data_IF_550530087377
#
_entry.id   IF_550530087377
#
_cell.length_a   1.000
_cell.length_b   1.000
_cell.length_c   1.000
_cell.angle_alpha   90.00
_cell.angle_beta   90.00
_cell.angle_gamma   90.00
#
_symmetry.space_group_name_H-M   'P 1'
#
loop_
_entity.id
_entity.type
_entity.pdbx_description
1 polymer ?
#
# COMPACT_ATOMS: atom_id res chain seq x y z
N UNK A 1 71.32 44.35 28.52
CA UNK A 1 70.32 42.71 27.82
C UNK A 1 69.15 42.35 28.64
N UNK A 2 68.85 42.72 29.74
CA UNK A 2 67.11 42.45 30.65
C UNK A 2 66.30 43.38 29.45
N UNK A 3 66.09 44.21 28.91
CA UNK A 3 65.35 44.98 28.21
C UNK A 3 64.78 43.91 26.99
N UNK A 4 65.63 43.52 26.19
CA UNK A 4 65.85 43.06 25.37
C UNK A 4 64.48 41.31 25.23
N UNK A 5 64.96 40.85 26.45
CA UNK A 5 64.17 39.65 26.95
C UNK A 5 62.84 40.26 26.99
N UNK A 6 62.53 41.33 27.74
CA UNK A 6 61.45 41.78 28.37
C UNK A 6 60.47 42.13 27.43
N UNK A 7 61.04 42.70 25.79
CA UNK A 7 60.59 43.28 24.70
C UNK A 7 59.94 41.77 23.92
N UNK A 8 60.51 40.80 24.00
CA UNK A 8 59.93 39.37 23.68
C UNK A 8 58.97 38.97 24.37
N UNK A 9 58.17 39.32 25.11
CA UNK A 9 57.51 38.90 26.22
C UNK A 9 55.99 39.65 25.77
N UNK A 10 55.89 41.23 25.39
CA UNK A 10 55.06 42.30 25.45
C UNK A 10 54.80 42.78 23.82
N UNK A 11 55.41 41.52 23.10
CA UNK A 11 54.82 41.61 21.55
C UNK A 11 53.18 41.51 21.25
N UNK A 12 52.68 42.58 21.03
CA UNK A 12 51.23 42.69 20.96
C UNK A 12 50.84 41.45 19.39
N UNK A 13 49.94 40.71 20.08
CA UNK A 13 49.33 39.85 19.30
C UNK A 13 47.71 40.10 18.91
N UNK A 14 47.32 39.84 17.60
CA UNK A 14 45.41 40.10 17.36
C UNK A 14 45.58 38.86 16.69
N UNK A 15 44.18 38.22 17.05
CA UNK A 15 43.35 37.45 16.33
C UNK A 15 42.07 38.12 15.55
N UNK A 16 42.40 37.85 14.37
CA UNK A 16 41.18 38.50 13.69
C UNK A 16 40.46 36.94 12.78
N UNK A 17 39.19 36.90 13.54
CA UNK A 17 37.96 35.97 12.54
C UNK A 17 37.60 36.91 11.54
N UNK A 18 37.82 36.16 10.49
CA UNK A 18 37.30 37.17 8.96
C UNK A 18 36.04 36.10 8.65
N UNK A 19 34.76 36.33 8.86
CA UNK A 19 33.38 36.44 8.52
C UNK A 19 33.43 36.32 6.84
N UNK A 20 33.02 34.92 7.01
CA UNK A 20 32.70 34.27 4.90
C UNK A 20 31.59 34.28 4.44
N UNK A 21 31.24 34.76 3.42
CA UNK A 21 29.23 34.72 3.29
C UNK A 21 29.69 33.73 1.91
N UNK A 22 29.58 32.20 2.22
CA UNK A 22 29.25 31.25 1.23
C UNK A 22 27.86 31.41 0.51
N UNK A 23 27.72 30.98 -0.71
CA UNK A 23 27.24 30.79 -1.86
C UNK A 23 26.49 29.70 -2.20
N UNK A 24 25.15 29.85 -2.47
CA UNK A 24 24.85 28.40 -2.33
C UNK A 24 25.19 28.68 -4.38
N UNK A 25 25.80 27.30 -4.78
CA UNK A 25 25.57 26.73 -5.98
C UNK A 25 24.88 25.52 -6.48
N UNK A 26 24.16 25.32 -7.52
CA UNK A 26 23.29 24.22 -7.95
C UNK A 26 23.19 23.98 -8.79
N UNK A 27 23.23 22.58 -9.63
CA UNK A 27 23.34 22.07 -10.69
C UNK A 27 22.40 21.21 -10.77
N UNK A 28 21.51 21.46 -12.03
CA UNK A 28 20.28 20.48 -12.36
C UNK A 28 20.63 19.96 -13.22
N UNK A 29 20.16 18.04 -13.84
CA UNK A 29 19.72 17.55 -14.90
C UNK A 29 18.87 16.51 -14.80
N UNK A 30 18.48 15.98 -16.12
CA UNK A 30 17.46 14.44 -16.27
C UNK A 30 18.97 13.59 -16.17
N UNK A 31 18.63 13.32 -15.47
CA UNK A 31 19.25 11.69 -15.33
C UNK A 31 18.39 10.28 -15.59
N UNK A 32 18.65 9.18 -16.14
CA UNK A 32 18.45 8.37 -16.47
C UNK A 32 18.41 6.81 -15.26
N UNK A 33 17.71 6.28 -14.27
CA UNK A 33 18.14 5.42 -13.67
C UNK A 33 17.79 4.04 -13.79
N UNK A 34 18.88 3.54 -14.28
CA UNK A 34 18.58 1.92 -15.01
C UNK A 34 19.13 0.71 -14.30
N UNK A 35 17.73 -0.25 -13.83
CA UNK A 35 18.06 -1.36 -13.34
C UNK A 35 19.18 -2.24 -14.10
N UNK A 36 19.84 -2.22 -15.21
CA UNK A 36 20.55 -2.73 -16.04
C UNK A 36 22.21 -2.17 -15.99
N UNK A 37 22.06 -1.07 -15.75
CA UNK A 37 23.61 -0.36 -15.57
C UNK A 37 24.56 -0.59 -14.20
N UNK A 38 25.60 -1.05 -14.53
CA UNK A 38 26.69 -1.25 -13.44
C UNK A 38 27.30 0.01 -12.78
N UNK A 39 27.62 0.81 -13.39
CA UNK A 39 28.67 2.34 -13.30
C UNK A 39 27.64 2.96 -13.26
N UNK A 40 28.06 4.26 -13.26
CA UNK A 40 27.77 6.01 -13.21
C UNK A 40 28.30 5.93 -15.23
N UNK A 41 27.35 6.95 -15.87
CA UNK A 41 27.89 7.04 -17.24
C UNK A 41 27.58 8.49 -17.17
N UNK A 42 28.55 9.41 -17.40
CA UNK A 42 28.26 10.77 -17.89
C UNK A 42 28.08 10.64 -19.22
N UNK A 43 28.41 10.28 -19.78
CA UNK A 43 28.00 10.29 -21.41
C UNK A 43 26.37 10.27 -21.21
N UNK A 44 26.02 8.93 -20.75
CA UNK A 44 24.07 9.11 -20.91
C UNK A 44 23.27 9.31 -20.32
N UNK A 45 24.17 10.58 -19.39
CA UNK A 45 23.48 10.94 -17.82
C UNK A 45 23.05 9.55 -16.95
N UNK A 46 23.41 8.67 -17.25
CA UNK A 46 22.39 7.56 -16.09
C UNK A 46 23.23 6.88 -15.11
N UNK A 47 22.25 6.78 -14.35
CA UNK A 47 23.53 5.97 -12.57
C UNK A 47 22.58 4.37 -13.01
N UNK A 48 22.95 3.46 -11.99
CA UNK A 48 22.97 2.28 -11.34
C UNK A 48 21.55 2.22 -10.48
N UNK A 49 20.41 1.49 -10.48
CA UNK A 49 19.32 1.05 -10.06
C UNK A 49 19.46 0.13 -8.90
N UNK A 50 19.12 0.12 -8.18
CA UNK A 50 18.84 -1.28 -7.46
C UNK A 50 17.70 -2.05 -7.07
N UNK A 51 17.08 -3.07 -7.99
CA UNK A 51 15.86 -3.46 -6.93
C UNK A 51 15.68 -4.30 -5.65
N UNK A 52 14.87 -3.34 -5.16
CA UNK A 52 14.49 -4.08 -3.72
C UNK A 52 13.34 -4.61 -3.37
N UNK A 53 13.00 -5.93 -2.62
CA UNK A 53 12.04 -6.84 -2.82
C UNK A 53 11.83 -7.11 -1.57
N UNK A 54 10.89 -6.84 -0.84
CA UNK A 54 10.52 -7.59 0.43
C UNK A 54 8.81 -8.23 0.43
N UNK A 55 8.65 -9.33 1.16
CA UNK A 55 7.56 -9.84 0.88
C UNK A 55 7.11 -10.28 2.78
N UNK A 56 5.57 -9.93 2.96
CA UNK A 56 5.39 -9.90 4.23
C UNK A 56 3.93 -10.95 4.13
N UNK A 57 4.00 -12.12 5.30
CA UNK A 57 2.45 -12.25 5.18
C UNK A 57 1.97 -11.57 6.75
N UNK A 58 0.75 -12.34 6.27
CA UNK A 58 -0.46 -11.75 7.72
C UNK A 58 -1.48 -12.83 7.76
N UNK A 59 -2.16 -12.84 9.34
CA UNK A 59 -3.27 -13.34 9.03
C UNK A 59 -4.16 -12.56 9.66
N UNK A 60 -5.73 -12.51 9.83
CA UNK A 60 -6.75 -12.37 10.29
C UNK A 60 -7.96 -12.88 10.70
N UNK A 61 -8.91 -12.95 11.61
CA UNK A 61 -10.28 -13.21 11.27
C UNK A 61 -11.42 -12.38 12.14
N UNK A 62 -12.20 -12.09 11.13
CA UNK A 62 -13.78 -11.37 11.24
C UNK A 62 -14.85 -12.27 11.81
N UNK A 63 -15.69 -11.23 12.47
CA UNK A 63 -17.08 -12.28 12.26
C UNK A 63 -17.37 -12.50 10.73
N UNK A 64 -18.41 -13.83 11.22
CA UNK A 64 -19.23 -13.87 9.49
C UNK A 64 -20.77 -13.40 10.04
N UNK A 65 -21.20 -12.37 8.92
CA UNK A 65 -22.11 -11.52 8.94
C UNK A 65 -23.37 -12.08 8.13
N UNK A 66 -23.33 -12.85 7.47
CA UNK A 66 -23.97 -13.53 6.17
C UNK A 66 -24.92 -14.37 7.17
N UNK A 67 -26.36 -14.16 6.66
CA UNK A 67 -27.16 -15.13 6.99
C UNK A 67 -28.01 -16.14 6.17
N UNK A 68 -28.37 -17.44 6.86
CA UNK A 68 -28.71 -18.67 5.67
C UNK A 68 -29.92 -19.49 6.38
N UNK A 69 -31.22 -19.79 5.87
CA UNK A 69 -31.87 -20.90 6.41
C UNK A 69 -31.26 -22.05 5.70
N UNK A 70 -31.40 -22.91 6.62
CA UNK A 70 -30.46 -24.47 6.79
C UNK A 70 -31.86 -25.38 7.09
N UNK A 71 -32.00 -26.64 6.58
CA UNK A 71 -32.50 -28.00 7.04
C UNK A 71 -33.63 -28.48 5.92
N UNK A 72 -34.36 -29.23 6.34
CA UNK A 72 -35.19 -30.37 5.25
C UNK A 72 -36.13 -30.19 4.61
N UNK A 73 -36.86 -30.43 3.55
CA UNK A 73 -38.04 -30.35 3.20
C UNK A 73 -38.92 -31.35 3.97
N UNK A 74 -40.12 -31.16 4.42
CA UNK A 74 -40.98 -32.36 4.57
C UNK A 74 -41.39 -33.20 3.36
N UNK A 75 -41.34 -34.40 3.73
CA UNK A 75 -41.66 -36.04 2.73
C UNK A 75 -42.78 -36.49 3.62
N UNK A 76 -43.74 -37.13 2.73
CA UNK A 76 -45.00 -37.44 3.01
C UNK A 76 -45.29 -38.56 1.55
N UNK A 77 -46.64 -38.99 1.53
CA UNK A 77 -47.46 -39.62 0.76
C UNK A 77 -48.73 -38.87 0.76
N UNK A 78 -49.37 -39.29 -0.82
CA UNK A 78 -50.53 -39.03 -1.33
C UNK A 78 -51.14 -39.88 -2.09
N UNK A 79 -52.57 -39.82 -1.86
CA UNK A 79 -53.38 -40.68 -2.93
C UNK A 79 -53.49 -40.05 -3.98
N UNK A 80 -53.36 -40.39 -5.29
CA UNK A 80 -53.65 -39.60 -6.77
C UNK A 80 -54.83 -40.22 -7.08
N UNK A 81 -56.42 -39.38 -7.04
CA UNK A 81 -57.53 -39.81 -7.66
C UNK A 81 -57.36 -39.49 -8.79
N UNK A 82 -57.66 -40.40 -9.99
CA UNK A 82 -57.65 -40.08 -11.46
C UNK A 82 -59.50 -39.70 -12.09
N UNK A 83 -60.07 -39.13 -12.09
CA UNK A 83 -61.23 -39.27 -12.73
C UNK A 83 -61.60 -39.18 -14.40
N UNK A 84 -60.67 -39.33 -15.06
CA UNK A 84 -60.75 -39.23 -16.54
C UNK A 84 -60.98 -40.64 -16.63
N UNK A 85 -61.50 -40.90 -17.72
CA UNK A 85 -61.76 -42.97 -18.86
C UNK A 85 -60.62 -43.19 -19.40
N UNK A 86 -59.11 -42.43 -19.17
CA UNK A 86 -58.03 -42.76 -19.55
C UNK A 86 -56.80 -43.14 -17.63
N UNK A 87 -55.89 -44.25 -18.40
CA UNK A 87 -54.74 -44.52 -17.17
C UNK A 87 -54.03 -42.92 -17.64
N UNK A 88 -53.16 -42.31 -16.53
CA UNK A 88 -52.68 -41.34 -16.48
C UNK A 88 -51.02 -41.93 -15.87
N UNK A 89 -50.22 -41.25 -16.59
CA UNK A 89 -48.63 -41.46 -15.93
C UNK A 89 -48.08 -40.42 -15.61
N UNK A 90 -47.69 -40.52 -14.23
CA UNK A 90 -46.97 -39.21 -13.91
C UNK A 90 -45.76 -39.06 -13.88
N UNK A 91 -44.89 -38.19 -14.27
CA UNK A 91 -42.94 -38.59 -13.89
C UNK A 91 -42.81 -37.92 -12.81
N UNK A 92 -41.64 -38.81 -12.19
CA UNK A 92 -40.53 -38.05 -11.06
C UNK A 92 -40.65 -36.69 -11.84
N UNK A 93 -40.48 -35.83 -10.20
CA UNK A 93 -40.50 -34.61 -10.72
C UNK A 93 -42.19 -33.52 -10.89
N UNK A 94 -43.35 -34.38 -11.23
CA UNK A 94 -44.34 -33.71 -11.33
C UNK A 94 -44.67 -33.07 -10.56
N UNK A 95 -45.20 -31.38 -10.79
CA UNK A 95 -45.04 -30.41 -9.10
C UNK A 95 -47.11 -30.49 -8.86
N UNK A 96 -46.96 -30.52 -7.03
CA UNK A 96 -48.20 -30.35 -6.52
C UNK A 96 -48.46 -29.11 -5.62
N UNK A 97 -49.05 -28.35 -5.74
CA UNK A 97 -49.95 -27.44 -4.87
C UNK A 97 -50.40 -28.01 -3.93
N UNK A 98 -50.48 -27.50 -2.62
CA UNK A 98 -51.46 -27.63 -1.20
C UNK A 98 -51.04 -26.27 -0.34
N UNK A 99 -52.28 -25.32 0.00
CA UNK A 99 -51.75 -24.46 0.31
C UNK A 99 -50.65 -23.58 -0.08
N UNK A 100 -50.37 -23.52 -1.16
CA UNK A 100 -49.87 -22.56 -1.49
C UNK A 100 -47.96 -22.96 -1.68
N UNK A 101 -48.03 -24.36 -1.42
CA UNK A 101 -46.85 -24.62 -1.06
C UNK A 101 -46.38 -25.81 -1.94
N UNK A 102 -45.49 -25.75 -2.66
CA UNK A 102 -44.87 -26.91 -4.16
C UNK A 102 -44.28 -28.25 -2.94
N UNK A 103 -44.96 -28.89 -3.90
CA UNK A 103 -44.61 -30.44 -3.77
C UNK A 103 -44.11 -31.27 -5.13
N UNK A 104 -43.03 -32.03 -4.91
CA UNK A 104 -42.62 -32.73 -6.45
C UNK A 104 -42.54 -34.13 -5.68
N UNK A 105 -42.75 -35.33 -7.14
CA UNK A 105 -43.27 -36.74 -7.04
C UNK A 105 -42.07 -37.29 -6.95
N UNK A 106 -41.63 -38.28 -5.70
CA UNK A 106 -40.53 -38.42 -6.08
C UNK A 106 -40.01 -39.69 -7.02
N UNK A 107 -41.21 -40.41 -7.72
CA UNK A 107 -40.81 -41.70 -8.60
C UNK A 107 -41.96 -41.48 -9.26
N UNK A 108 -41.86 -42.41 -10.88
CA UNK A 108 -43.10 -42.42 -12.21
C UNK A 108 -44.27 -43.16 -11.08
N UNK A 109 -45.06 -42.85 -11.41
CA UNK A 109 -46.17 -43.20 -10.87
C UNK A 109 -47.40 -43.18 -11.89
N UNK A 110 -48.08 -44.51 -12.14
CA UNK A 110 -49.73 -45.30 -12.79
C UNK A 110 -50.42 -45.20 -12.07
N UNK A 111 -51.46 -44.40 -12.93
CA UNK A 111 -52.87 -44.12 -12.16
C UNK A 111 -54.14 -44.74 -13.27
N UNK A 112 -54.62 -45.75 -12.66
CA UNK A 112 -55.59 -46.20 -13.58
C UNK A 112 -56.65 -45.12 -14.08
N UNK A 113 -57.46 -45.40 -14.83
CA UNK A 113 -58.52 -44.90 -14.82
C UNK A 113 -59.84 -44.63 -14.14
N UNK A 114 -61.19 -44.07 -14.33
CA UNK A 114 -61.77 -44.84 -13.54
C UNK A 114 -62.92 -45.71 -14.11
N UNK A 115 -63.56 -46.10 -12.98
CA UNK A 115 -65.08 -47.02 -13.87
C UNK A 115 -65.79 -46.64 -13.60
N UNK A 116 -66.80 -46.86 -14.10
CA UNK A 116 -68.40 -46.79 -14.03
C UNK A 116 -68.99 -47.97 -14.12
N UNK A 117 -69.83 -48.24 -12.74
CA UNK A 117 -70.88 -49.38 -12.74
C UNK A 117 -72.27 -49.08 -13.40
N UNK A 118 -71.79 -49.80 -14.82
CA UNK A 118 -73.42 -48.89 -15.26
C UNK A 118 -74.71 -49.80 -14.69
N UNK A 119 -74.52 -50.96 -13.68
CA UNK A 119 -75.98 -51.60 -13.00
C UNK A 119 -76.55 -50.36 -11.64
N UNK A 120 -75.13 -50.02 -11.16
CA UNK A 120 -75.24 -49.00 -9.49
C UNK A 120 -75.48 -47.92 -9.90
N UNK A 121 -74.84 -47.36 -11.16
CA UNK A 121 -74.78 -45.93 -11.88
C UNK A 121 -73.21 -45.15 -10.48
N UNK A 122 -72.78 -46.09 -10.15
CA UNK A 122 -71.65 -45.72 -9.54
C UNK A 122 -70.23 -45.31 -10.17
N UNK A 123 -69.10 -44.48 -10.10
CA UNK A 123 -68.17 -43.50 -10.79
C UNK A 123 -67.11 -44.23 -9.06
N UNK A 124 -65.78 -44.94 -9.76
CA UNK A 124 -65.01 -45.20 -9.01
C UNK A 124 -63.58 -44.44 -9.92
N UNK A 125 -63.10 -43.60 -8.89
CA UNK A 125 -61.74 -43.12 -9.43
C UNK A 125 -60.80 -44.33 -9.50
N UNK A 126 -59.50 -44.16 -10.54
CA UNK A 126 -58.37 -45.04 -10.25
C UNK A 126 -57.60 -43.96 -9.24
N UNK A 127 -57.47 -45.07 -8.68
CA UNK A 127 -56.00 -44.35 -7.34
C UNK A 127 -54.90 -45.22 -7.70
N UNK A 128 -53.79 -44.06 -6.79
CA UNK A 128 -52.52 -44.80 -6.64
C UNK A 128 -51.56 -43.81 -5.35
N UNK A 129 -51.00 -44.64 -5.41
CA UNK A 129 -50.26 -43.75 -3.92
C UNK A 129 -48.75 -43.38 -3.96
N UNK A 130 -48.69 -42.50 -3.96
CA UNK A 130 -47.28 -41.86 -4.26
C UNK A 130 -45.93 -40.51 -3.45
N UNK A 131 -44.91 -41.12 -3.16
CA UNK A 131 -44.06 -40.18 -2.75
C UNK A 131 -44.34 -38.81 -2.90
N UNK A 132 -44.22 -38.22 -2.02
CA UNK A 132 -43.98 -36.82 -2.48
C UNK A 132 -43.38 -35.90 -0.97
N UNK A 133 -42.48 -35.15 -2.00
CA UNK A 133 -41.36 -34.21 -1.08
C UNK A 133 -41.32 -32.56 -1.36
N UNK A 134 -42.03 -31.60 -0.03
CA UNK A 134 -41.59 -30.09 -0.57
C UNK A 134 -40.12 -29.77 -1.30
N UNK A 135 -40.93 -28.56 -1.51
CA UNK A 135 -40.29 -28.18 -2.22
C UNK A 135 -38.77 -27.13 -1.59
N UNK A 136 -39.79 -26.50 -1.08
CA UNK A 136 -38.73 -25.48 0.28
C UNK A 136 -38.96 -26.35 1.93
N UNK A 137 -37.65 -25.97 2.21
CA UNK A 137 -37.62 -26.49 3.32
C UNK A 137 -38.07 -26.04 4.42
N UNK A 138 -38.31 -26.25 5.65
CA UNK A 138 -39.20 -25.59 6.64
C UNK A 138 -40.49 -26.44 7.32
N UNK A 139 -40.82 -26.14 8.66
CA UNK A 139 -41.78 -26.95 9.27
C UNK A 139 -43.14 -26.49 8.54
N UNK A 140 -43.37 -25.22 7.83
CA UNK A 140 -44.96 -24.78 7.44
C UNK A 140 -45.47 -26.03 6.15
N UNK A 141 -44.13 -26.65 6.01
CA UNK A 141 -44.45 -27.65 4.61
C UNK A 141 -44.99 -29.13 5.57
N UNK A 142 -45.10 -29.42 6.55
CA UNK A 142 -45.07 -30.20 7.23
C UNK A 142 -47.16 -30.23 7.56
N UNK A 143 -47.85 -30.72 6.38
CA UNK A 143 -49.12 -30.40 6.30
C UNK A 143 -49.68 -31.74 6.87
N UNK A 144 -51.13 -31.36 7.91
CA UNK A 144 -51.61 -32.35 8.32
C UNK A 144 -52.85 -33.45 6.83
N UNK A 145 -52.70 -34.42 7.85
CA UNK A 145 -53.69 -35.66 7.24
C UNK A 145 -54.66 -35.15 6.65
N UNK A 146 -54.94 -35.47 5.37
CA UNK A 146 -56.35 -35.37 4.65
C UNK A 146 -56.53 -33.63 3.97
N UNK A 147 -55.12 -33.23 3.50
CA UNK A 147 -54.46 -32.06 2.67
C UNK A 147 -54.71 -32.46 1.30
N UNK A 148 -55.51 -31.76 0.94
CA UNK A 148 -55.53 -31.59 -1.10
C UNK A 148 -54.56 -31.11 -1.44
N UNK A 149 -54.21 -31.73 -2.80
CA UNK A 149 -52.87 -31.15 -3.36
C UNK A 149 -53.40 -31.14 -4.74
N UNK A 150 -53.51 -30.19 -5.28
CA UNK A 150 -54.09 -29.75 -6.87
C UNK A 150 -52.55 -29.83 -7.72
N UNK A 151 -52.53 -30.70 -8.88
CA UNK A 151 -51.55 -30.60 -9.84
C UNK A 151 -51.27 -29.10 -10.65
N UNK A 152 -50.09 -28.95 -10.98
CA UNK A 152 -49.73 -27.36 -11.43
C UNK A 152 -50.26 -27.78 -12.97
N UNK A 153 -50.03 -28.61 -13.75
CA UNK A 153 -50.47 -28.89 -15.23
C UNK A 153 -51.79 -30.28 -15.34
N UNK A 154 -52.31 -30.20 -14.72
CA UNK A 154 -53.74 -30.59 -14.46
C UNK A 154 -55.32 -30.54 -14.16
N UNK A 155 -56.37 -30.43 -14.89
CA UNK A 155 -57.57 -29.68 -13.57
C UNK A 155 -57.53 -30.32 -12.70
N UNK A 156 -58.39 -29.89 -11.80
CA UNK A 156 -58.86 -30.48 -10.54
C UNK A 156 -60.00 -31.61 -11.19
N UNK A 157 -61.06 -30.88 -12.04
CA UNK A 157 -61.61 -31.63 -12.45
C UNK A 157 -61.41 -33.34 -13.23
N UNK A 158 -59.97 -33.48 -13.53
CA UNK A 158 -59.12 -34.28 -14.39
C UNK A 158 -58.76 -35.29 -13.01
N UNK A 159 -57.49 -34.42 -12.21
CA UNK A 159 -57.42 -35.21 -11.04
C UNK A 159 -57.16 -34.48 -9.88
N UNK A 160 -57.20 -34.90 -8.77
CA UNK A 160 -56.86 -34.38 -7.41
C UNK A 160 -56.00 -35.52 -6.45
N UNK A 161 -54.98 -35.08 -5.45
CA UNK A 161 -54.44 -36.08 -4.85
C UNK A 161 -54.57 -35.55 -3.21
N UNK A 162 -54.57 -36.46 -2.40
CA UNK A 162 -54.75 -36.14 -0.70
C UNK A 162 -54.14 -36.63 0.23
N UNK A 163 -53.55 -36.16 0.85
CA UNK A 163 -52.54 -36.46 1.65
C UNK A 163 -53.45 -37.84 2.76
N UNK A 164 -53.02 -39.07 3.02
CA UNK A 164 -54.05 -39.84 4.03
C UNK A 164 -52.92 -39.85 5.57
N UNK A 165 -51.73 -39.44 5.83
CA UNK A 165 -50.72 -39.43 6.96
C UNK A 165 -49.93 -37.59 6.51
N UNK A 166 -50.02 -37.60 7.63
CA UNK A 166 -48.83 -36.31 7.88
C UNK A 166 -47.56 -36.18 6.97
N UNK A 167 -47.60 -34.80 6.48
CA UNK A 167 -46.28 -34.43 6.03
C UNK A 167 -45.49 -34.15 7.59
N UNK A 168 -43.93 -34.65 6.92
CA UNK A 168 -43.24 -34.64 8.58
C UNK A 168 -41.73 -34.63 8.20
N UNK A 169 -40.84 -34.26 8.79
CA UNK A 169 -39.43 -33.72 8.87
C UNK A 169 -39.07 -32.56 8.13
N UNK A 170 -40.15 -31.80 7.91
CA UNK A 170 -39.92 -30.49 7.90
C UNK A 170 -39.09 -29.34 8.79
N UNK A 171 -37.73 -29.17 8.24
CA UNK A 171 -37.38 -27.93 9.50
C UNK A 171 -36.82 -26.80 9.06
N UNK A 172 -36.24 -26.21 9.71
CA UNK A 172 -35.84 -24.78 9.22
C UNK A 172 -34.97 -24.41 10.49
N UNK A 173 -33.84 -23.92 10.47
CA UNK A 173 -33.02 -22.96 11.69
C UNK A 173 -32.28 -21.73 10.74
N UNK A 174 -32.13 -20.62 11.22
CA UNK A 174 -31.43 -19.46 10.93
C UNK A 174 -29.93 -19.76 11.11
N UNK A 175 -28.84 -19.98 10.64
CA UNK A 175 -27.61 -20.27 10.68
C UNK A 175 -26.89 -19.02 10.31
N UNK A 176 -25.24 -18.65 10.87
CA UNK A 176 -24.46 -17.40 10.18
C UNK A 176 -23.70 -18.36 9.22
N UNK A 177 -23.05 -17.51 8.24
CA UNK A 177 -22.67 -18.05 6.80
C UNK A 177 -21.63 -17.12 6.63
N UNK A 178 -20.69 -17.51 6.16
CA UNK A 178 -19.75 -16.64 5.42
C UNK A 178 -20.07 -16.34 4.43
N UNK A 179 -20.63 -14.31 4.43
CA UNK A 179 -20.62 -13.57 3.18
C UNK A 179 -19.65 -13.09 2.13
N UNK A 180 -19.70 -12.67 0.47
CA UNK A 180 -19.00 -12.26 0.20
C UNK A 180 -18.43 -11.04 0.51
N UNK A 181 -19.28 -10.11 0.97
CA UNK A 181 -18.79 -8.85 2.00
C UNK A 181 -17.83 -9.11 2.92
N UNK A 182 -17.74 -10.18 3.95
CA UNK A 182 -16.51 -11.09 4.36
C UNK A 182 -15.63 -10.56 3.98
N UNK A 183 -15.31 -11.75 3.25
CA UNK A 183 -14.60 -11.83 2.06
C UNK A 183 -13.75 -10.39 1.38
N UNK A 184 -13.91 -9.55 1.43
CA UNK A 184 -14.05 -8.45 0.57
C UNK A 184 -13.51 -7.26 2.28
N UNK A 185 -13.83 -7.78 3.20
CA UNK A 185 -13.63 -6.47 4.39
C UNK A 185 -12.30 -7.42 5.12
N UNK A 186 -12.21 -8.63 4.74
CA UNK A 186 -11.13 -9.30 5.63
C UNK A 186 -9.41 -8.80 4.91
N UNK A 187 -10.35 -9.00 3.26
CA UNK A 187 -8.75 -8.86 2.20
C UNK A 187 -8.79 -7.57 2.21
N UNK A 188 -9.76 -6.56 2.32
CA UNK A 188 -8.97 -5.56 2.56
C UNK A 188 -8.29 -4.90 3.86
N UNK A 189 -8.78 -4.80 5.09
CA UNK A 189 -7.96 -4.93 6.24
C UNK A 189 -6.64 -5.55 6.06
N UNK A 190 -6.49 -6.67 6.13
CA UNK A 190 -4.84 -7.54 6.10
C UNK A 190 -4.50 -6.99 4.60
N UNK A 191 -4.59 -6.68 3.62
CA UNK A 191 -4.31 -5.18 2.63
C UNK A 191 -3.74 -4.26 2.83
N UNK A 192 -4.48 -3.68 3.78
CA UNK A 192 -4.37 -2.15 3.86
C UNK A 192 -2.95 -2.33 5.20
N UNK A 193 -2.90 -3.35 6.10
CA UNK A 193 -2.37 -3.38 7.08
C UNK A 193 -0.49 -4.12 6.67
N UNK A 194 -1.21 -4.97 5.45
CA UNK A 194 0.26 -5.56 5.39
C UNK A 194 0.92 -4.80 4.26
N UNK A 195 0.47 -4.04 3.58
CA UNK A 195 0.85 -2.98 2.51
C UNK A 195 1.80 -1.73 3.32
N UNK A 196 1.50 -1.50 4.58
CA UNK A 196 2.05 -0.39 5.30
C UNK A 196 2.84 -1.22 6.08
N UNK A 197 3.28 -2.51 6.76
CA UNK A 197 4.32 -3.27 7.21
C UNK A 197 5.14 -3.51 5.89
N UNK A 198 4.75 -3.76 4.65
CA UNK A 198 5.61 -4.14 3.29
C UNK A 198 6.45 -3.02 3.32
N UNK A 199 6.11 -2.06 2.96
CA UNK A 199 6.35 -0.86 2.88
C UNK A 199 7.33 -0.34 3.74
N UNK A 200 7.51 -0.43 4.81
CA UNK A 200 8.40 0.14 6.22
C UNK A 200 9.62 -0.85 6.22
N UNK A 201 9.29 -2.05 6.24
CA UNK A 201 10.31 -3.00 6.13
C UNK A 201 10.92 -2.76 4.99
N UNK A 202 10.98 -2.69 3.83
CA UNK A 202 11.09 -2.25 2.25
C UNK A 202 12.23 -1.32 2.42
N UNK A 203 11.76 0.11 3.04
CA UNK A 203 12.19 1.49 3.72
C UNK A 203 13.73 1.01 4.67
N UNK A 204 13.22 -0.02 5.59
CA UNK A 204 14.02 -0.63 6.34
C UNK A 204 15.26 -1.34 5.79
N UNK A 205 15.25 -1.85 5.12
CA UNK A 205 15.84 -3.18 4.17
C UNK A 205 16.97 -2.15 3.31
N UNK A 206 16.63 -1.09 2.94
CA UNK A 206 17.42 -0.32 1.67
C UNK A 206 19.04 -0.03 2.60
N UNK A 207 19.80 -0.08 1.85
CA UNK A 207 21.23 -0.09 2.43
C UNK A 207 21.14 1.74 3.22
N UNK A 208 21.95 1.88 4.38
CA UNK A 208 22.35 3.51 4.27
C UNK A 208 22.74 4.48 3.55
N UNK A 209 23.51 4.11 2.29
CA UNK A 209 23.82 4.53 1.48
C UNK A 209 23.13 4.97 0.32
N UNK A 210 22.15 4.30 0.13
CA UNK A 210 21.02 4.02 -0.91
C UNK A 210 19.78 4.87 -0.38
N UNK A 211 18.60 5.54 -1.38
CA UNK A 211 17.56 6.51 -1.45
C UNK A 211 16.65 5.28 -2.35
N UNK A 212 15.08 4.78 -1.65
CA UNK A 212 14.14 4.22 -2.18
C UNK A 212 13.57 5.62 -2.90
N UNK A 213 13.29 5.30 -4.82
CA UNK A 213 12.02 5.72 -4.89
C UNK A 213 10.72 5.82 -4.86
N UNK A 214 10.01 6.35 -3.91
CA UNK A 214 8.75 5.92 -3.66
C UNK A 214 7.87 5.80 -4.89
N UNK A 215 7.95 6.24 -5.74
CA UNK A 215 6.91 6.60 -7.01
C UNK A 215 6.94 4.90 -8.09
N UNK A 216 8.27 4.37 -7.43
CA UNK A 216 8.49 3.13 -7.98
C UNK A 216 7.91 1.93 -7.44
N UNK A 217 7.00 1.83 -6.33
CA UNK A 217 7.09 1.22 -4.93
C UNK A 217 5.49 0.49 -5.62
N UNK A 218 5.86 -0.60 -6.28
CA UNK A 218 4.66 -1.59 -6.93
C UNK A 218 4.14 -2.85 -5.64
N UNK A 219 2.83 -3.12 -5.24
CA UNK A 219 2.39 -4.30 -4.70
C UNK A 219 1.76 -5.04 -5.59
N UNK A 220 1.90 -6.16 -5.25
CA UNK A 220 1.08 -7.51 -5.41
C UNK A 220 1.21 -8.68 -4.86
N UNK A 221 -0.19 -8.52 -4.62
CA UNK A 221 -0.84 -9.74 -3.82
C UNK A 221 -0.34 -11.67 -4.17
N UNK A 222 0.41 -12.17 -3.51
CA UNK A 222 1.00 -13.26 -4.02
C UNK A 222 0.36 -14.82 -3.56
N UNK A 223 -0.16 -14.49 -2.49
CA UNK A 223 -0.70 -15.36 -1.90
C UNK A 223 -2.18 -15.36 -0.92
N UNK A 224 -3.01 -15.97 -1.32
CA UNK A 224 -4.39 -15.76 -0.53
C UNK A 224 -5.15 -16.93 -0.11
N UNK A 225 -5.31 -17.45 1.17
CA UNK A 225 -6.20 -18.39 1.77
C UNK A 225 -7.16 -18.16 2.79
N UNK A 226 -8.30 -18.67 3.09
CA UNK A 226 -9.34 -18.41 3.72
C UNK A 226 -9.67 -20.07 3.83
N UNK A 227 -10.57 -19.92 5.31
CA UNK A 227 -10.37 -21.11 6.03
C UNK A 227 -12.04 -21.66 5.58
N UNK A 228 -12.79 -20.54 5.42
CA UNK A 228 -14.15 -21.33 4.76
C UNK A 228 -14.38 -20.66 3.90
N UNK A 229 -15.62 -21.26 2.57
CA UNK A 229 -16.00 -20.78 1.38
C UNK A 229 -17.19 -19.58 1.83
N UNK A 230 -17.66 -19.16 1.06
CA UNK A 230 -18.76 -18.16 0.88
C UNK A 230 -20.06 -19.70 0.97
N UNK A 231 -21.10 -18.45 1.90
CA UNK A 231 -22.21 -19.54 2.25
C UNK A 231 -22.35 -20.81 3.61
N UNK A 232 -20.90 -21.04 3.21
CA UNK A 232 -20.50 -22.17 4.74
C UNK A 232 -20.88 -21.34 5.71
N UNK A 233 -20.86 -22.55 6.87
CA UNK A 233 -21.99 -22.12 7.94
C UNK A 233 -20.81 -22.29 8.74
N UNK A 234 -20.38 -20.56 9.57
CA UNK A 234 -19.84 -20.42 10.27
C UNK A 234 -19.30 -18.87 11.42
N UNK A 235 -19.16 -18.82 12.53
CA UNK A 235 -19.46 -17.76 13.49
C UNK A 235 -18.40 -16.61 12.79
N UNK A 236 -17.20 -17.43 12.35
CA UNK A 236 -15.82 -16.35 11.53
C UNK A 236 -15.44 -16.92 10.47
N UNK A 237 -14.31 -15.88 9.89
CA UNK A 237 -13.54 -16.57 8.85
C UNK A 237 -12.57 -15.65 8.88
N UNK A 238 -11.78 -16.89 8.89
CA UNK A 238 -10.46 -16.62 9.17
C UNK A 238 -9.43 -16.51 7.97
N UNK A 239 -8.90 -15.50 7.26
CA UNK A 239 -7.86 -15.37 6.71
C UNK A 239 -6.39 -15.36 6.41
N UNK A 240 -5.52 -15.33 5.76
CA UNK A 240 -3.97 -15.36 5.52
C UNK A 240 -3.35 -14.48 4.13
N UNK A 241 -2.75 -13.68 4.02
CA UNK A 241 -2.70 -12.72 2.61
C UNK A 241 -0.96 -12.74 2.69
N UNK A 242 -0.28 -12.73 1.66
CA UNK A 242 0.91 -12.67 1.86
C UNK A 242 1.36 -11.84 0.12
N UNK A 243 1.74 -10.74 0.72
CA UNK A 243 1.58 -9.65 -0.28
C UNK A 243 3.25 -9.36 -0.32
N UNK A 244 4.19 -9.14 -1.98
CA UNK A 244 5.44 -8.49 -2.40
C UNK A 244 5.11 -6.90 -2.85
N UNK A 245 6.14 -6.39 -1.89
CA UNK A 245 6.67 -5.00 -2.42
C UNK A 245 7.90 -5.27 -2.98
N UNK A 246 7.60 -4.20 -4.36
CA UNK A 246 9.28 -3.79 -4.70
C UNK A 246 9.29 -2.76 -5.02
N UNK A 247 10.31 -2.20 -5.33
CA UNK A 247 10.70 -0.86 -5.71
C UNK A 247 12.00 -0.73 -6.07
N UNK A 248 12.71 0.39 -6.36
CA UNK A 248 13.92 0.49 -6.70
C UNK A 248 14.63 1.83 -6.19
N UNK A 249 15.53 1.60 -5.52
CA UNK A 249 16.26 2.69 -5.05
C UNK A 249 17.92 2.98 -5.51
N UNK A 250 18.22 4.00 -5.61
CA UNK A 250 19.90 4.28 -5.83
C UNK A 250 20.54 5.06 -5.26
N UNK A 251 22.07 5.14 -4.95
CA UNK A 251 22.91 5.12 -4.63
C UNK A 251 23.44 7.22 -4.33
N UNK A 252 23.40 7.58 -3.33
CA UNK A 252 23.42 8.97 -3.29
C UNK A 252 24.64 10.03 -3.84
N UNK A 253 25.80 9.05 -3.73
CA UNK A 253 26.79 9.03 -4.35
C UNK A 253 27.15 9.04 -5.47
N UNK A 254 26.40 8.36 -6.50
CA UNK A 254 26.04 8.08 -7.73
C UNK A 254 25.66 9.57 -8.61
N UNK A 255 24.85 10.58 -7.81
CA UNK A 255 24.25 11.58 -8.47
C UNK A 255 25.69 12.62 -8.18
N UNK A 256 25.91 12.27 -7.18
CA UNK A 256 27.22 13.60 -6.51
C UNK A 256 28.36 13.28 -7.60
N UNK A 257 28.65 11.81 -7.89
CA UNK A 257 29.23 11.98 -8.89
C UNK A 257 29.36 12.34 -10.30
N UNK A 258 28.09 12.25 -10.68
CA UNK A 258 27.53 12.68 -12.12
C UNK A 258 27.49 14.13 -12.13
N UNK A 259 27.09 14.71 -11.05
CA UNK A 259 26.68 16.37 -11.21
C UNK A 259 28.47 17.13 -10.74
N UNK A 260 28.90 16.92 -9.92
CA UNK A 260 29.99 17.31 -9.55
C UNK A 260 30.72 18.55 -9.98
N UNK A 261 30.80 17.91 -11.34
CA UNK A 261 31.58 18.89 -12.30
C UNK A 261 30.67 19.58 -12.17
N UNK A 262 29.69 19.64 -12.96
CA UNK A 262 28.46 20.74 -13.26
C UNK A 262 28.55 21.75 -12.39
N UNK A 263 28.56 21.38 -10.85
CA UNK A 263 28.22 22.15 -10.21
C UNK A 263 29.41 23.07 -9.71
N UNK A 264 30.84 22.59 -9.95
CA UNK A 264 32.14 23.38 -9.82
C UNK A 264 32.11 24.61 -10.83
N UNK A 265 31.42 23.96 -12.06
CA UNK A 265 31.57 25.00 -13.20
C UNK A 265 30.90 26.15 -12.95
N UNK A 266 29.88 26.10 -11.87
CA UNK A 266 29.09 27.40 -11.33
C UNK A 266 30.08 27.77 -10.41
N UNK A 267 30.67 27.28 -9.39
CA UNK A 267 31.31 28.29 -8.49
C UNK A 267 32.10 29.85 -9.54
N UNK A 268 31.44 30.84 -8.23
CA UNK A 268 32.17 32.13 -8.54
C UNK A 268 33.55 32.18 -8.65
N UNK A 269 34.39 33.01 -9.29
CA UNK A 269 35.88 33.43 -9.58
C UNK A 269 36.32 33.60 -8.08
N UNK A 270 37.11 33.36 -7.27
CA UNK A 270 37.61 33.36 -6.00
C UNK A 270 37.03 32.80 -5.09
N UNK A 271 36.04 31.58 -5.07
CA UNK A 271 35.39 30.63 -4.51
C UNK A 271 36.06 29.46 -4.79
N UNK A 272 35.55 28.74 -3.41
CA UNK A 272 36.22 27.09 -3.39
C UNK A 272 34.64 26.43 -3.13
N UNK A 273 34.29 25.21 -4.03
CA UNK A 273 33.32 24.48 -3.53
C UNK A 273 33.60 24.03 -2.33
N UNK A 274 32.99 24.27 -1.10
CA UNK A 274 32.93 23.31 0.17
C UNK A 274 32.04 21.25 -0.09
N UNK A 275 32.88 20.72 -0.40
CA UNK A 275 32.94 19.54 -0.94
C UNK A 275 31.89 18.95 -0.15
N UNK A 276 31.93 19.05 1.36
CA UNK A 276 31.71 18.27 2.38
C UNK A 276 29.84 19.14 2.87
N UNK A 277 29.75 19.94 2.09
CA UNK A 277 28.16 20.48 1.88
C UNK A 277 27.06 20.07 0.88
N UNK A 278 27.97 18.93 -0.11
CA UNK A 278 27.06 18.50 -1.28
C UNK A 278 25.94 17.77 -0.63
N UNK A 279 24.88 18.07 -1.24
CA UNK A 279 23.46 17.51 -0.84
C UNK A 279 23.11 17.10 -2.53
N UNK A 280 22.32 16.03 -2.73
CA UNK A 280 21.49 15.58 -3.39
C UNK A 280 20.26 15.88 -3.56
N UNK A 281 19.45 16.03 -4.69
CA UNK A 281 18.09 15.87 -4.56
C UNK A 281 17.29 15.24 -5.51
N UNK A 282 16.26 14.26 -5.78
CA UNK A 282 15.32 13.81 -7.15
C UNK A 282 13.98 15.06 -6.88
N UNK A 283 13.66 15.08 -8.27
CA UNK A 283 12.42 15.55 -8.48
C UNK A 283 11.90 15.00 -9.69
N UNK A 284 10.78 15.42 -9.89
CA UNK A 284 9.89 14.54 -11.23
C UNK A 284 9.98 13.51 -11.78
N UNK A 285 10.02 12.41 -10.85
CA UNK A 285 9.65 10.94 -10.99
C UNK A 285 9.00 10.76 -12.23
N UNK A 286 9.55 10.50 -13.23
CA UNK A 286 8.98 9.48 -14.07
C UNK A 286 9.16 7.99 -14.79
N UNK A 287 8.05 7.26 -14.36
CA UNK A 287 8.65 5.38 -14.61
C UNK A 287 7.42 5.47 -15.96
N UNK A 288 8.24 4.92 -16.60
CA UNK A 288 7.89 4.68 -18.14
C UNK A 288 7.10 3.50 -18.29
N UNK A 289 6.33 3.12 -19.39
CA UNK A 289 5.75 1.59 -19.32
C UNK A 289 6.68 0.45 -19.63
N UNK A 290 7.71 0.64 -19.92
CA UNK A 290 8.95 -0.13 -20.14
C UNK A 290 10.09 -0.56 -19.04
N UNK A 291 9.58 0.51 -17.88
CA UNK A 291 10.74 0.69 -16.05
C UNK A 291 11.63 1.13 -16.23
N UNK A 292 11.58 2.25 -17.58
CA UNK A 292 12.94 3.09 -17.30
C UNK A 292 12.01 4.30 -16.47
N UNK A 293 13.36 4.72 -15.80
CA UNK A 293 13.22 5.49 -14.42
C UNK A 293 13.91 6.94 -15.05
N UNK A 294 12.91 7.88 -14.96
CA UNK A 294 13.90 9.28 -15.58
C UNK A 294 13.53 10.40 -14.30
N UNK A 295 14.44 10.99 -13.56
CA UNK A 295 14.56 11.60 -12.87
C UNK A 295 14.95 13.38 -13.06
N UNK A 296 14.52 14.52 -12.55
CA UNK A 296 15.51 15.70 -12.41
C UNK A 296 16.18 15.66 -11.05
N UNK A 297 16.96 15.41 -11.24
CA UNK A 297 18.58 15.41 -10.27
C UNK A 297 19.20 16.95 -10.10
N UNK A 298 18.85 17.32 -8.76
CA UNK A 298 20.18 18.35 -8.60
C UNK A 298 20.88 18.01 -7.70
N UNK A 299 22.32 18.66 -7.66
CA UNK A 299 23.62 19.05 -6.59
C UNK A 299 23.87 20.85 -6.32
N UNK A 300 23.29 20.73 -4.70
CA UNK A 300 23.85 21.95 -4.25
C UNK A 300 24.71 21.56 -3.31
N UNK A 301 25.77 22.95 -3.02
CA UNK A 301 26.66 22.82 -1.95
C UNK A 301 27.04 24.13 -1.85
N UNK A 302 28.05 24.49 -0.98
CA UNK A 302 28.40 25.79 -0.50
C UNK A 302 29.86 26.61 -1.16
N UNK A 303 29.67 27.41 -1.84
CA UNK A 303 30.99 27.92 -2.42
C UNK A 303 31.47 28.83 -1.50
N UNK A 304 32.39 28.88 -0.90
CA UNK A 304 33.65 29.56 0.33
C UNK A 304 34.61 30.41 -0.35
N UNK A 305 34.31 32.14 -0.15
CA UNK A 305 35.48 32.78 -0.77
C UNK A 305 37.01 31.69 -0.26
N UNK A 306 37.90 31.91 -1.16
CA UNK A 306 39.51 31.43 -1.19
C UNK A 306 39.76 33.05 -0.63
N UNK A 307 39.88 33.39 1.27
CA UNK A 307 40.71 34.24 1.95
C UNK A 307 42.09 33.70 1.66
N UNK A 308 42.76 34.59 1.27
CA UNK A 308 44.40 34.45 1.17
C UNK A 308 44.33 34.99 2.78
N UNK A 309 45.39 34.40 3.48
CA UNK A 309 45.25 34.42 4.80
C UNK A 309 46.57 35.41 5.09
N UNK A 310 47.48 35.59 3.84
CA UNK A 310 48.75 35.65 4.16
C UNK A 310 49.02 37.51 3.10
N UNK A 311 48.03 37.57 2.22
CA UNK A 311 47.49 38.71 1.77
C UNK A 311 46.68 39.72 2.79
N UNK A 312 45.68 38.92 3.61
CA UNK A 312 44.86 39.69 4.51
C UNK A 312 45.80 40.05 5.79
N UNK A 313 47.04 39.30 6.10
CA UNK A 313 47.51 39.54 7.44
C UNK A 313 48.50 41.18 6.54
N UNK A 314 48.78 41.06 5.68
CA UNK A 314 49.98 41.78 5.15
C UNK A 314 48.95 43.26 4.63
N UNK A 315 47.90 43.33 4.32
CA UNK A 315 46.60 44.41 3.79
C UNK A 315 46.54 44.91 5.37
N UNK A 316 46.04 44.01 6.92
CA UNK A 316 45.54 44.79 7.59
C UNK A 316 46.84 45.62 9.03
N UNK A 317 47.82 44.27 8.68
CA UNK A 317 48.77 45.42 8.89
C UNK A 317 49.16 46.43 9.64
N UNK A 318 49.28 46.86 10.73
CA UNK A 318 49.43 48.42 11.24
C UNK A 318 48.55 49.36 10.78
N UNK A 319 47.43 48.93 10.43
CA UNK A 319 46.46 49.20 10.40
C UNK A 319 45.42 49.87 11.81
N UNK A 320 44.65 51.11 11.88
CA UNK A 320 43.91 51.01 12.75
C UNK A 320 42.40 50.07 12.25
N UNK A 321 41.39 50.00 13.46
CA UNK A 321 40.57 48.76 13.55
C UNK A 321 39.37 49.31 12.52
N UNK A 322 39.19 50.43 12.66
CA UNK A 322 38.12 50.76 11.28
C UNK A 322 38.86 50.91 9.89
N UNK A 323 39.71 51.06 9.56
CA UNK A 323 40.39 51.11 8.47
C UNK A 323 40.73 49.45 8.28
N UNK A 324 41.31 48.75 9.01
CA UNK A 324 40.83 47.26 8.72
C UNK A 324 39.74 46.35 8.57
N UNK A 325 38.30 46.87 9.17
CA UNK A 325 36.99 46.44 9.13
C UNK A 325 37.01 47.09 7.37
N UNK A 326 37.07 48.30 7.01
CA UNK A 326 36.77 48.92 6.25
C UNK A 326 37.31 47.80 4.60
N UNK A 327 38.66 47.64 4.44
CA UNK A 327 39.61 47.20 4.06
C UNK A 327 39.05 45.63 3.85
N UNK A 328 38.67 45.08 5.10
CA UNK A 328 38.21 43.39 4.69
C UNK A 328 37.13 43.31 3.95
N UNK A 329 35.95 44.72 4.57
CA UNK A 329 34.22 44.42 4.53
C UNK A 329 34.46 44.59 2.54
N UNK A 330 35.39 45.76 2.46
CA UNK A 330 35.40 45.85 0.94
C UNK A 330 36.16 44.57 0.05
N UNK A 331 36.65 43.86 0.24
CA UNK A 331 37.10 42.37 0.09
C UNK A 331 36.16 41.36 -0.34
N UNK A 332 35.93 40.38 -1.70
CA UNK A 332 35.12 39.75 -2.21
C UNK A 332 34.41 38.56 -1.17
N UNK A 333 33.45 38.52 -1.18
CA UNK A 333 32.87 37.52 -0.59
C UNK A 333 33.14 37.20 1.61
N UNK A 334 33.70 38.50 1.97
CA UNK A 334 33.92 38.77 3.22
C UNK A 334 32.44 39.46 3.73
N UNK A 335 32.03 38.99 4.47
CA UNK A 335 30.66 39.72 5.69
C UNK A 335 31.47 40.87 6.45
N UNK A 336 32.13 40.92 7.09
CA UNK A 336 33.25 41.39 8.21
C UNK A 336 34.23 40.28 9.29
N UNK A 337 34.87 41.23 10.05
CA UNK A 337 36.01 40.87 10.78
C UNK A 337 35.48 40.64 12.09
N UNK A 338 36.19 40.37 13.49
CA UNK A 338 35.67 40.28 14.28
C UNK A 338 37.52 40.38 15.29
N UNK A 339 37.66 41.23 15.76
CA UNK A 339 39.24 41.58 16.38
C UNK A 339 39.42 40.88 17.94
N UNK A 340 40.48 40.12 18.00
CA UNK A 340 40.66 39.90 19.62
C UNK A 340 42.40 40.40 19.82
N UNK A 341 42.29 41.24 20.80
CA UNK A 341 44.39 41.24 20.96
C UNK A 341 44.34 40.81 22.41
N UNK A 342 45.80 40.26 22.44
CA UNK A 342 46.11 39.79 23.20
C UNK A 342 47.73 40.62 23.59
N UNK A 343 48.01 41.11 25.12
CA UNK A 343 49.12 41.77 24.43
C UNK A 343 49.35 42.95 24.45
N UNK A 344 48.64 43.42 23.93
CA UNK A 344 48.60 45.64 23.16
C UNK A 344 48.18 45.97 24.58
N UNK A 345 49.56 47.13 24.05
CA UNK A 345 49.43 48.79 25.01
C UNK A 345 47.95 49.11 24.42
N UNK A 346 47.53 49.38 23.60
CA UNK A 346 46.46 49.76 22.58
C UNK A 346 46.02 49.25 21.66
N UNK A 347 44.38 49.07 22.07
CA UNK A 347 43.29 48.08 21.38
C UNK A 347 42.84 48.13 19.92
N UNK A 348 43.41 50.03 19.57
CA UNK A 348 42.36 50.54 18.48
C UNK A 348 43.59 50.27 17.16
N UNK A 349 44.90 49.84 17.19
CA UNK A 349 45.93 49.44 15.94
C UNK A 349 45.99 48.01 15.99
N UNK A 350 46.36 47.33 14.79
CA UNK A 350 46.93 46.20 14.76
C UNK A 350 47.60 46.14 14.90
N UNK A 351 49.04 45.32 14.66
CA UNK A 351 50.35 44.67 14.88
C UNK A 351 50.87 45.42 13.76
N UNK A 352 52.01 46.08 13.55
CA UNK A 352 52.78 45.99 12.64
C UNK A 352 53.46 44.98 11.53
N UNK A 353 54.04 43.91 12.78
CA UNK A 353 54.71 42.66 12.06
C UNK A 353 53.01 41.94 12.04
N UNK A 354 52.92 41.58 10.59
CA UNK A 354 52.03 40.62 10.13
C UNK A 354 52.43 38.96 10.52
N UNK A 355 53.47 38.66 11.50
CA UNK A 355 53.49 37.24 11.63
C UNK A 355 52.75 37.22 13.23
N UNK A 356 52.60 38.80 13.70
CA UNK A 356 51.62 39.06 15.08
C UNK A 356 50.41 38.44 14.88
N UNK A 357 49.71 38.99 13.80
CA UNK A 357 48.61 38.94 13.14
C UNK A 357 48.02 37.23 12.74
N UNK A 358 47.55 36.61 13.57
CA UNK A 358 46.71 35.39 13.62
C UNK A 358 45.55 35.37 12.90
N UNK A 359 45.04 35.14 11.59
CA UNK A 359 43.59 35.10 11.15
C UNK A 359 42.89 33.86 10.64
N UNK A 360 41.54 33.63 11.14
CA UNK A 360 41.01 32.41 11.25
C UNK A 360 39.89 32.96 10.54
N UNK A 361 39.09 31.79 9.92
CA UNK A 361 37.92 31.97 8.64
C UNK A 361 36.60 31.29 8.97
N UNK A 362 36.12 32.25 9.51
CA UNK A 362 34.43 31.47 10.00
C UNK A 362 33.49 31.78 9.09
N UNK A 363 32.79 30.83 8.90
CA UNK A 363 31.44 31.26 8.16
C UNK A 363 30.56 31.57 8.44
N UNK A 364 29.97 33.10 7.94
CA UNK A 364 28.58 33.54 9.14
C UNK A 364 27.35 32.78 8.92
#
# INVERSE_FOLDING_TARGET
MFIAVLARWVVPHAQVTVLTLPQLVTAESSISIEPTATVVSSQEHSIPAHKQEKSVSGQSAIAATGKKKVGDPAKGSVVIFNKSTSSRSLKKGSMFVANGLQFTLDEDISVASASENLISGTVTFGKANAPVTAVDIGPQSNLPAGTEFSFKDVAISIAIARSEKAFIGGTSRDVTVVSRADYEALTKELTDELVKKAKKELRGGVNPTEKLIDETIVTKVTSRDFSQEVNQEASQLQGSLTITVAGVSYNEDDITSLLKENVATKVPQGYALDETTLSSTIADVVVARDGAITVRASLSGKAVPGVDVGAVQQTIAGKSLTEAQEILRNMQGIAGAEFIFRYALSRDRLPINKNNISVRIATQ
#
